data_IF_747580438331
#
_entry.id   IF_747580438331
#
_cell.length_a   1.000
_cell.length_b   1.000
_cell.length_c   1.000
_cell.angle_alpha   90.00
_cell.angle_beta   90.00
_cell.angle_gamma   90.00
#
_symmetry.space_group_name_H-M   'P 1'
#
loop_
_entity.id
_entity.type
_entity.pdbx_description
1 polymer ?
#
# COMPACT_ATOMS: atom_id res chain seq x y z
N UNK A 1 9.63 14.68 9.35
CA UNK A 1 8.60 13.43 8.76
C UNK A 1 7.58 14.25 8.00
N UNK A 2 6.99 14.20 7.09
CA UNK A 2 5.95 14.60 6.52
C UNK A 2 4.57 13.78 7.06
N UNK A 3 3.36 14.78 7.27
CA UNK A 3 1.98 13.75 7.47
C UNK A 3 1.77 13.29 6.28
N UNK A 4 0.51 11.98 6.88
CA UNK A 4 -0.49 11.79 5.11
C UNK A 4 -1.19 12.70 4.89
N UNK A 5 -1.67 13.62 5.30
CA UNK A 5 -2.33 14.49 5.45
C UNK A 5 -1.48 15.74 4.52
N UNK A 6 -0.18 16.41 4.57
CA UNK A 6 0.47 17.15 4.44
C UNK A 6 0.89 16.43 3.16
N UNK A 7 0.84 14.97 2.69
CA UNK A 7 1.11 14.60 1.37
C UNK A 7 0.22 14.40 0.32
N UNK A 8 -1.34 13.82 0.96
CA UNK A 8 -2.14 14.21 0.12
C UNK A 8 -2.43 16.21 -0.31
N UNK A 9 -2.22 16.86 0.30
CA UNK A 9 -2.36 18.23 -0.01
C UNK A 9 -0.97 18.78 -1.06
N UNK A 10 -0.08 17.70 -0.75
CA UNK A 10 1.25 18.23 -2.00
C UNK A 10 0.37 17.45 -3.41
N UNK A 11 0.24 15.99 -3.25
CA UNK A 11 -0.61 15.70 -4.14
C UNK A 11 -1.78 16.75 -4.84
N UNK A 12 -2.62 16.97 -4.07
CA UNK A 12 -3.81 17.63 -5.15
C UNK A 12 -3.00 18.69 -5.72
N UNK A 13 -2.50 19.56 -4.90
CA UNK A 13 -1.81 21.14 -5.82
C UNK A 13 -0.98 20.16 -7.08
N UNK A 14 0.06 19.54 -6.71
CA UNK A 14 0.63 18.82 -7.83
C UNK A 14 -0.25 18.42 -9.52
N UNK A 15 -1.65 18.15 -8.89
CA UNK A 15 -2.35 17.44 -9.93
C UNK A 15 -3.39 18.97 -10.46
N UNK A 16 -3.82 20.02 -9.57
CA UNK A 16 -4.74 20.54 -9.41
C UNK A 16 -3.37 22.39 -10.24
N UNK A 17 -2.00 22.13 -10.74
CA UNK A 17 -1.15 22.79 -10.95
C UNK A 17 -1.03 22.14 -12.86
N UNK A 18 -1.67 20.79 -13.30
CA UNK A 18 -2.09 20.94 -14.30
C UNK A 18 -2.87 20.07 -15.01
N UNK A 19 -4.18 20.73 -14.57
CA UNK A 19 -5.54 20.36 -14.86
C UNK A 19 -5.71 19.13 -14.82
N UNK A 20 -5.06 17.95 -14.28
CA UNK A 20 -5.14 16.53 -14.07
C UNK A 20 -6.49 16.24 -13.29
N UNK A 21 -6.93 16.83 -12.50
CA UNK A 21 -8.13 16.61 -12.35
C UNK A 21 -9.52 16.16 -13.26
N UNK A 22 -9.41 16.58 -14.27
CA UNK A 22 -10.43 16.23 -15.11
C UNK A 22 -10.46 15.13 -16.24
N UNK A 23 -9.18 14.33 -15.73
CA UNK A 23 -8.82 13.20 -15.96
C UNK A 23 -8.88 11.83 -14.74
N UNK A 24 -8.82 12.07 -13.84
CA UNK A 24 -8.83 11.57 -12.60
C UNK A 24 -10.56 10.96 -11.74
N UNK A 25 -11.16 10.10 -13.11
CA UNK A 25 -11.99 9.59 -12.55
C UNK A 25 -12.01 8.09 -12.06
N UNK A 26 -12.58 7.55 -11.69
CA UNK A 26 -12.76 6.21 -10.10
C UNK A 26 -12.25 5.02 -11.58
N UNK A 27 -12.65 5.10 -12.79
CA UNK A 27 -12.53 4.03 -13.60
C UNK A 27 -10.78 4.20 -13.80
N UNK A 28 -10.47 5.71 -14.48
CA UNK A 28 -8.85 5.40 -14.81
C UNK A 28 -7.88 5.79 -13.57
N UNK A 29 -8.36 6.11 -12.18
CA UNK A 29 -7.51 5.74 -11.60
C UNK A 29 -7.41 3.88 -11.28
N UNK A 30 -8.40 3.53 -11.25
CA UNK A 30 -8.26 1.76 -10.77
C UNK A 30 -7.42 1.19 -12.17
N UNK A 31 -7.32 1.85 -13.43
CA UNK A 31 -6.45 1.52 -14.63
C UNK A 31 -4.75 2.01 -13.93
N UNK A 32 -4.89 3.04 -13.70
CA UNK A 32 -3.16 3.22 -13.41
C UNK A 32 -2.72 2.85 -12.35
N UNK A 33 -3.45 2.44 -10.78
CA UNK A 33 -2.97 1.54 -9.80
C UNK A 33 -2.84 0.31 -10.60
N UNK A 34 -3.74 -0.48 -11.60
CA UNK A 34 -3.58 -1.82 -12.09
C UNK A 34 -2.30 -2.11 -12.58
N UNK A 35 -1.90 -0.46 -13.33
CA UNK A 35 -0.55 -0.48 -14.47
C UNK A 35 0.56 -0.12 -13.44
N UNK A 36 0.78 0.46 -12.32
CA UNK A 36 2.09 0.25 -11.36
C UNK A 36 1.83 -0.59 -10.72
N UNK A 37 0.95 -1.37 -10.38
CA UNK A 37 1.52 -2.45 -9.64
C UNK A 37 2.00 -3.67 -10.92
N UNK A 38 1.96 -3.77 -12.26
CA UNK A 38 2.40 -4.35 -12.86
C UNK A 38 4.24 -4.22 -13.32
N UNK A 39 4.37 -3.16 -12.83
CA UNK A 39 5.75 -2.43 -13.14
C UNK A 39 6.18 -2.83 -11.68
N UNK A 40 5.51 -2.51 -10.69
CA UNK A 40 6.08 -3.33 -9.41
C UNK A 40 6.06 -4.21 -9.72
N UNK A 41 5.58 -5.27 -10.22
CA UNK A 41 5.95 -6.58 -10.41
C UNK A 41 7.06 -7.04 -10.89
N UNK A 42 7.10 -6.50 -12.54
CA UNK A 42 8.18 -6.32 -13.46
C UNK A 42 9.80 -6.55 -12.70
N UNK A 43 9.59 -5.66 -11.65
CA UNK A 43 10.59 -5.46 -11.05
C UNK A 43 11.57 -7.36 -10.78
N UNK A 44 10.66 -7.88 -10.31
CA UNK A 44 10.75 -9.18 -9.75
C UNK A 44 10.54 -10.32 -10.97
N UNK A 45 10.30 -10.07 -11.95
CA UNK A 45 9.97 -11.14 -12.48
C UNK A 45 10.77 -12.04 -13.31
N UNK A 46 12.07 -11.52 -13.18
CA UNK A 46 12.80 -12.42 -13.69
C UNK A 46 14.10 -13.27 -12.64
N UNK A 47 13.51 -13.05 -11.57
CA UNK A 47 14.15 -13.85 -10.67
C UNK A 47 16.00 -13.14 -9.85
N UNK A 48 16.10 -11.89 -10.28
CA UNK A 48 17.25 -11.38 -10.30
C UNK A 48 16.85 -10.68 -9.06
N UNK A 49 17.90 -10.19 -8.23
CA UNK A 49 17.76 -9.40 -7.30
C UNK A 49 17.54 -7.48 -8.41
N UNK A 50 15.82 -7.46 -7.59
CA UNK A 50 15.35 -6.29 -8.17
C UNK A 50 16.29 -4.58 -7.83
N UNK A 51 16.55 -3.88 -8.98
CA UNK A 51 17.33 -2.26 -8.25
C UNK A 51 16.23 -1.78 -7.06
N UNK A 52 16.74 -1.21 -6.29
CA UNK A 52 16.08 -0.79 -4.94
C UNK A 52 15.59 0.77 -5.34
N UNK A 53 15.95 1.09 -6.49
CA UNK A 53 15.84 2.06 -6.81
C UNK A 53 14.19 2.27 -7.93
N UNK A 54 14.05 1.12 -8.20
CA UNK A 54 12.85 1.03 -9.51
C UNK A 54 11.79 0.46 -8.66
N UNK A 55 11.95 -0.61 -7.46
CA UNK A 55 10.84 -1.12 -6.82
C UNK A 55 10.64 0.00 -5.85
N UNK A 56 11.34 0.79 -5.00
CA UNK A 56 10.95 2.88 -4.55
C UNK A 56 10.17 3.44 -5.59
N UNK A 57 10.45 3.71 -6.70
CA UNK A 57 9.67 4.35 -7.50
C UNK A 57 8.72 3.63 -7.89
N UNK A 58 8.53 2.73 -8.37
CA UNK A 58 6.87 1.73 -8.36
C UNK A 58 6.02 1.41 -7.49
N UNK A 59 6.70 1.34 -6.34
CA UNK A 59 5.92 1.35 -5.26
C UNK A 59 5.39 2.57 -4.56
N UNK A 60 5.93 3.58 -5.01
CA UNK A 60 5.45 4.84 -5.04
C UNK A 60 4.42 5.44 -5.71
N UNK A 61 4.54 5.28 -7.28
CA UNK A 61 3.80 5.04 -8.00
C UNK A 61 1.83 4.65 -8.09
N UNK A 62 2.27 3.34 -6.82
CA UNK A 62 0.74 2.55 -6.81
C UNK A 62 0.51 3.28 -5.31
N UNK A 63 1.10 3.99 -4.52
CA UNK A 63 0.54 4.78 -3.36
C UNK A 63 0.13 6.09 -3.53
N UNK A 64 0.95 6.56 -4.89
CA UNK A 64 0.27 8.14 -5.63
C UNK A 64 -1.54 7.63 -6.02
N UNK A 65 -1.38 7.05 -6.78
CA UNK A 65 -3.01 6.36 -7.53
C UNK A 65 -3.67 6.30 -6.47
N UNK A 66 -3.31 5.26 -5.48
CA UNK A 66 -4.34 5.09 -4.01
C UNK A 66 -4.75 6.10 -3.24
N UNK A 67 -4.00 7.40 -3.37
CA UNK A 67 -4.32 8.30 -2.73
C UNK A 67 -4.86 9.08 -3.32
N UNK A 68 -4.81 9.71 -4.60
CA UNK A 68 -5.62 10.16 -5.59
C UNK A 68 -6.85 9.44 -5.23
N UNK A 69 -6.97 8.08 -5.93
CA UNK A 69 -8.39 7.16 -5.61
C UNK A 69 -9.07 7.92 -4.70
N UNK A 70 -8.24 7.77 -3.02
CA UNK A 70 -9.02 7.79 -1.86
C UNK A 70 -9.97 9.34 -2.05
N UNK A 71 -8.92 10.49 -2.64
CA UNK A 71 -9.26 11.59 -2.85
C UNK A 71 -10.75 11.89 -3.60
N UNK A 72 -10.53 11.44 -4.71
CA UNK A 72 -11.89 11.42 -5.91
C UNK A 72 -13.19 10.86 -5.20
N UNK A 73 -13.10 10.06 -4.23
CA UNK A 73 -13.88 8.97 -3.90
C UNK A 73 -14.09 9.63 -2.20
N UNK A 74 -13.22 10.70 -1.97
CA UNK A 74 -13.93 11.41 -0.67
C UNK A 74 -13.41 10.65 0.61
N UNK A 75 -13.01 9.42 0.56
CA UNK A 75 -12.27 8.53 1.40
C UNK A 75 -10.93 9.01 2.55
N UNK A 76 -11.31 8.37 3.65
CA UNK A 76 -9.90 8.89 4.50
C UNK A 76 -9.10 7.26 4.12
N UNK A 77 -7.85 7.19 3.37
CA UNK A 77 -6.42 6.44 3.43
C UNK A 77 -6.48 5.61 4.37
N UNK A 78 -6.43 5.99 5.38
CA UNK A 78 -6.16 5.38 7.13
C UNK A 78 -6.81 4.93 7.31
N UNK A 79 -8.15 5.64 7.65
CA UNK A 79 -9.17 4.68 8.40
C UNK A 79 -10.04 3.77 7.59
N UNK A 80 -10.16 3.63 6.12
CA UNK A 80 -10.50 2.30 5.24
C UNK A 80 -9.32 1.42 5.33
N UNK A 81 -8.32 1.27 5.55
CA UNK A 81 -7.05 0.25 5.44
C UNK A 81 -7.78 -0.09 7.12
N UNK A 82 -7.34 0.91 8.28
CA UNK A 82 -7.90 0.35 9.64
C UNK A 82 -9.18 -0.59 9.66
N UNK A 83 -10.02 -0.06 9.12
CA UNK A 83 -11.10 -0.85 8.90
C UNK A 83 -11.38 -2.51 8.35
N UNK A 84 -10.10 -2.13 7.22
CA UNK A 84 -9.93 -3.98 6.28
C UNK A 84 -8.87 -4.63 7.18
N UNK A 85 -8.62 -4.07 8.10
CA UNK A 85 -7.45 -4.81 8.92
C UNK A 85 -8.38 -5.56 10.01
N UNK A 86 -9.56 -4.74 10.57
CA UNK A 86 -10.57 -5.72 11.66
C UNK A 86 -11.13 -6.45 10.79
N UNK A 87 -11.34 -6.36 9.75
CA UNK A 87 -12.04 -7.65 9.01
C UNK A 87 -11.08 -8.47 9.05
N UNK A 88 -9.83 -8.44 7.93
CA UNK A 88 -9.00 -9.36 8.00
C UNK A 88 -8.57 -9.91 9.31
N UNK A 89 -8.69 -9.37 10.42
CA UNK A 89 -8.31 -10.09 11.65
C UNK A 89 -9.06 -11.34 11.92
N UNK A 90 -10.43 -11.00 12.22
CA UNK A 90 -11.17 -11.85 11.98
C UNK A 90 -11.25 -12.83 10.78
N UNK A 91 -10.78 -12.77 10.01
CA UNK A 91 -10.72 -13.60 9.13
C UNK A 91 -9.76 -15.08 8.99
N UNK A 92 -8.57 -14.32 9.56
CA UNK A 92 -7.26 -14.75 9.78
C UNK A 92 -6.53 -14.34 11.29
N UNK A 93 -7.26 -14.94 12.29
CA UNK A 93 -6.96 -14.87 14.19
C UNK A 93 -5.55 -15.64 14.01
N UNK A 94 -4.47 -15.00 14.98
CA UNK A 94 -3.45 -14.90 15.20
C UNK A 94 -3.48 -17.00 15.13
N UNK A 95 -2.31 -17.24 14.76
CA UNK A 95 -1.99 -18.60 15.35
C UNK A 95 -1.08 -18.92 16.12
N UNK A 96 -1.69 -18.88 17.51
CA UNK A 96 -0.64 -19.05 18.74
C UNK A 96 -0.08 -20.58 19.00
N UNK A 97 1.07 -20.46 18.62
CA UNK A 97 2.29 -21.54 19.25
C UNK A 97 1.91 -22.05 20.15
N UNK A 98 1.89 -22.49 21.05
CA UNK A 98 2.16 -22.99 22.16
C UNK A 98 3.66 -23.19 22.73
N UNK A 99 4.26 -22.14 23.50
CA UNK A 99 5.49 -22.63 23.70
C UNK A 99 6.01 -23.59 23.97
N UNK A 100 7.00 -24.61 22.96
CA UNK A 100 7.70 -25.54 23.89
C UNK A 100 7.89 -25.09 25.10
N UNK A 101 6.94 -26.05 26.09
CA UNK A 101 7.35 -26.10 27.32
C UNK A 101 8.84 -26.91 27.42
N UNK A 102 9.75 -26.59 27.28
CA UNK A 102 11.26 -27.39 27.48
C UNK A 102 11.07 -28.04 28.99
N UNK A 103 10.72 -29.07 28.97
CA UNK A 103 10.77 -30.26 30.24
C UNK A 103 12.20 -30.08 30.73
N UNK A 104 12.38 -29.72 32.05
CA UNK A 104 13.77 -29.97 32.50
C UNK A 104 14.52 -30.63 32.83
N UNK A 105 15.64 -30.88 32.10
CA UNK A 105 16.49 -31.83 31.88
C UNK A 105 17.11 -32.42 33.51
N UNK A 106 16.48 -33.37 33.60
CA UNK A 106 17.03 -34.66 34.61
C UNK A 106 18.00 -35.04 34.70
N UNK A 107 19.19 -34.50 35.07
CA UNK A 107 20.62 -34.77 35.44
C UNK A 107 20.78 -35.68 36.14
N UNK A 108 20.95 -37.10 35.81
CA UNK A 108 20.99 -37.94 36.82
C UNK A 108 22.90 -38.33 36.22
#
# INVERSE_FOLDING_TARGET
>A
MTTLDELRATLAAFAAERDWDTGFTPENLAKSISIEAAELLECYQWGKEPDPKDVRYELADVLTYCLQMARILKLDPAQIVLEKLEVTRKKYPPVIKEAEVKKPEQNA
#
